data_IF_226539086617
#
_entry.id   IF_226539086617
#
_cell.length_a   1.000
_cell.length_b   1.000
_cell.length_c   1.000
_cell.angle_alpha   90.00
_cell.angle_beta   90.00
_cell.angle_gamma   90.00
#
_symmetry.space_group_name_H-M   'P 1'
#
loop_
_entity.id
_entity.type
_entity.pdbx_description
1 polymer ?
#
# COMPACT_ATOMS: atom_id res chain seq x y z
N UNK A 1 0.11 19.39 6.38
CA UNK A 1 0.56 18.01 5.95
C UNK A 1 1.04 17.36 7.23
N UNK A 2 0.60 16.09 7.66
CA UNK A 2 0.97 15.31 8.42
C UNK A 2 2.76 14.76 7.96
N UNK A 3 3.56 14.55 8.95
CA UNK A 3 5.05 13.87 8.37
C UNK A 3 4.44 12.49 7.98
N UNK A 4 4.90 11.74 7.39
CA UNK A 4 5.10 10.30 6.77
C UNK A 4 6.25 9.78 6.79
N UNK A 5 6.02 8.40 6.19
CA UNK A 5 7.08 7.62 5.94
C UNK A 5 6.49 6.64 4.46
N UNK A 6 7.65 6.37 3.55
CA UNK A 6 7.40 5.29 3.37
C UNK A 6 8.40 4.32 2.68
N UNK A 7 8.20 3.23 2.34
CA UNK A 7 9.34 2.45 1.86
C UNK A 7 8.81 1.77 0.72
N UNK A 8 7.21 1.78 0.17
CA UNK A 8 7.23 0.89 -1.34
C UNK A 8 6.84 1.89 -2.08
N UNK A 9 6.81 1.98 -3.78
CA UNK A 9 6.12 2.94 -4.83
C UNK A 9 5.45 1.57 -5.32
N UNK A 10 4.06 1.57 -5.63
CA UNK A 10 3.08 0.75 -6.16
C UNK A 10 3.15 1.29 -7.78
N UNK A 11 3.28 2.28 -8.05
CA UNK A 11 3.88 3.21 -9.29
C UNK A 11 3.50 4.54 -9.37
N UNK A 12 3.70 4.90 -10.00
CA UNK A 12 4.02 6.55 -10.50
C UNK A 12 3.67 6.77 -12.11
N UNK A 13 2.93 7.86 -12.31
CA UNK A 13 1.86 8.06 -13.88
C UNK A 13 2.25 9.39 -13.85
N UNK A 14 2.02 10.17 -15.36
CA UNK A 14 1.67 11.35 -15.89
C UNK A 14 0.29 11.63 -16.01
N UNK A 15 -0.49 12.46 -15.70
CA UNK A 15 -1.29 12.81 -16.55
C UNK A 15 -1.46 14.61 -17.23
N UNK A 16 -1.34 15.02 -18.36
CA UNK A 16 -1.46 16.43 -18.83
C UNK A 16 -0.10 16.85 -17.55
N UNK A 17 -0.71 18.07 -16.75
CA UNK A 17 0.01 18.71 -15.99
C UNK A 17 0.09 18.05 -14.26
N UNK A 18 -0.14 16.79 -14.30
CA UNK A 18 -0.49 16.66 -12.63
C UNK A 18 0.44 15.00 -12.99
N UNK A 19 1.69 14.71 -11.78
CA UNK A 19 2.10 13.51 -11.70
C UNK A 19 1.52 12.87 -10.73
N UNK A 20 1.36 11.61 -10.69
CA UNK A 20 0.93 10.72 -9.89
C UNK A 20 1.81 9.39 -9.25
N UNK A 21 1.22 9.61 -7.80
CA UNK A 21 2.67 8.92 -7.06
C UNK A 21 2.06 7.85 -6.12
N UNK A 22 1.86 6.69 -6.60
CA UNK A 22 1.19 5.73 -5.60
C UNK A 22 2.12 5.42 -4.80
N UNK A 23 1.92 5.02 -3.28
CA UNK A 23 3.13 5.00 -2.33
C UNK A 23 1.79 4.17 -1.21
N UNK A 24 2.74 3.33 -0.24
CA UNK A 24 2.29 2.95 0.80
C UNK A 24 2.79 3.53 2.25
N UNK A 25 1.80 4.04 3.13
CA UNK A 25 2.59 5.11 3.67
C UNK A 25 2.10 4.69 5.35
N UNK A 26 3.42 5.03 6.00
CA UNK A 26 3.06 4.92 7.71
C UNK A 26 3.43 5.75 8.06
N UNK A 27 2.32 6.28 8.95
CA UNK A 27 2.24 7.55 9.98
C UNK A 27 3.36 7.44 10.61
N UNK A 28 3.65 7.00 11.35
CA UNK A 28 4.99 6.78 12.08
C UNK A 28 6.28 5.94 11.41
N UNK A 29 7.47 6.21 11.83
CA UNK A 29 8.96 5.67 11.00
C UNK A 29 8.63 3.97 11.37
N UNK A 30 8.45 3.23 10.74
CA UNK A 30 7.84 1.77 11.00
C UNK A 30 9.56 1.34 11.91
N UNK A 31 9.76 1.37 13.37
CA UNK A 31 10.78 1.07 13.65
C UNK A 31 11.04 -0.33 13.86
N UNK A 32 12.85 -0.20 13.29
CA UNK A 32 13.34 -1.30 12.53
C UNK A 32 12.89 -3.09 13.01
N UNK A 33 12.16 -3.86 11.99
CA UNK A 33 11.76 -4.96 12.50
C UNK A 33 13.29 -5.72 12.94
N UNK A 34 13.38 -5.89 14.55
CA UNK A 34 14.54 -6.66 15.21
C UNK A 34 13.98 -8.03 15.00
N UNK A 35 14.37 -8.42 14.18
CA UNK A 35 14.58 -10.30 13.41
C UNK A 35 14.37 -11.46 14.98
N UNK A 36 14.66 -11.08 15.77
CA UNK A 36 14.27 -11.73 16.94
C UNK A 36 13.11 -11.14 17.75
N UNK A 37 12.61 -10.40 17.45
CA UNK A 37 11.23 -10.02 18.14
C UNK A 37 9.91 -10.78 16.98
N UNK A 38 10.15 -10.10 15.99
CA UNK A 38 9.87 -11.20 14.28
C UNK A 38 9.21 -12.53 14.50
N UNK A 39 10.27 -13.06 15.57
CA UNK A 39 10.04 -14.87 15.88
C UNK A 39 9.78 -14.98 17.08
N UNK A 40 9.33 -13.38 18.12
CA UNK A 40 8.64 -14.24 19.16
C UNK A 40 7.18 -14.20 19.48
N UNK A 41 6.53 -14.28 17.83
CA UNK A 41 5.03 -13.91 18.18
C UNK A 41 4.78 -13.11 19.04
N UNK A 42 5.11 -12.46 19.11
CA UNK A 42 4.76 -11.07 20.06
C UNK A 42 4.35 -9.69 19.55
N UNK A 43 2.96 -9.60 18.35
CA UNK A 43 2.78 -8.72 17.44
C UNK A 43 2.02 -7.12 18.29
N UNK A 44 2.13 -7.38 19.26
CA UNK A 44 0.70 -6.49 20.02
C UNK A 44 1.92 -5.10 19.89
N UNK A 45 3.08 -5.13 20.48
CA UNK A 45 3.56 -4.12 20.21
C UNK A 45 4.12 -3.02 18.69
N UNK A 46 3.47 -3.84 17.03
CA UNK A 46 3.77 -3.79 16.35
C UNK A 46 2.56 -2.79 15.37
N UNK A 47 1.79 -2.72 16.11
CA UNK A 47 0.04 -2.05 15.75
C UNK A 47 0.04 -0.55 15.17
N UNK A 48 1.42 0.13 15.48
CA UNK A 48 1.91 1.39 15.05
C UNK A 48 1.41 2.00 14.21
N UNK A 49 0.45 1.24 13.31
CA UNK A 49 -0.38 2.18 12.40
C UNK A 49 -0.10 1.01 11.19
N UNK A 50 -0.82 0.49 10.38
CA UNK A 50 -0.57 -0.46 8.91
C UNK A 50 -0.15 0.26 7.84
N UNK A 51 0.37 0.03 6.94
CA UNK A 51 0.86 0.27 5.73
C UNK A 51 -0.32 0.85 4.91
N UNK A 52 -0.97 2.53 4.54
CA UNK A 52 -1.85 2.66 4.06
C UNK A 52 -1.24 3.34 2.56
N UNK A 53 -2.71 3.02 1.39
CA UNK A 53 -2.22 3.02 0.22
C UNK A 53 -2.51 4.82 0.37
N UNK A 54 -1.72 5.36 -0.10
CA UNK A 54 -1.84 6.82 -0.65
C UNK A 54 -1.70 7.11 -2.46
N UNK A 55 -2.45 7.66 -3.28
CA UNK A 55 -1.98 8.58 -4.49
C UNK A 55 -2.32 9.62 -4.16
N UNK A 56 -0.77 10.22 -4.03
CA UNK A 56 -0.55 11.88 -4.39
C UNK A 56 -1.10 12.37 -5.84
N UNK A 57 -1.10 13.44 -6.03
CA UNK A 57 -1.39 14.23 -7.36
C UNK A 57 -0.68 15.59 -7.34
N UNK A 58 0.45 15.73 -8.30
CA UNK A 58 1.32 16.64 -7.92
C UNK A 58 0.97 17.56 -8.77
N UNK A 59 0.57 19.23 -9.02
CA UNK A 59 0.63 19.49 -10.54
C UNK A 59 2.04 20.29 -10.16
N UNK A 60 2.84 19.90 -11.44
CA UNK A 60 3.53 20.83 -11.99
C UNK A 60 4.10 21.89 -12.20
N UNK A 61 2.55 22.95 -12.28
CA UNK A 61 2.83 23.95 -12.48
C UNK A 61 2.25 24.64 -11.22
N UNK A 62 1.62 24.73 -10.37
CA UNK A 62 1.13 25.09 -9.26
C UNK A 62 2.15 24.67 -8.24
N UNK A 63 2.65 23.78 -8.44
CA UNK A 63 3.58 23.20 -6.91
C UNK A 63 2.20 22.78 -6.18
N UNK A 64 1.19 22.50 -6.11
CA UNK A 64 0.56 22.00 -5.25
C UNK A 64 0.26 20.63 -5.32
N UNK A 65 -0.17 19.97 -4.04
CA UNK A 65 0.14 18.37 -3.82
C UNK A 65 -1.33 18.29 -3.41
N UNK A 66 -1.98 17.10 -3.49
CA UNK A 66 -3.53 16.75 -2.52
C UNK A 66 -3.25 15.06 -2.80
N UNK A 67 -3.80 14.62 -2.15
CA UNK A 67 -3.68 13.01 -1.58
C UNK A 67 -4.99 12.32 -1.88
N UNK A 68 -5.53 10.94 -2.04
CA UNK A 68 -6.92 10.25 -1.74
C UNK A 68 -5.83 8.43 -1.56
N UNK A 69 -6.62 8.14 -0.59
CA UNK A 69 -6.40 6.75 -0.68
C UNK A 69 -7.04 5.70 0.25
N UNK A 70 -6.71 4.75 1.10
CA UNK A 70 -6.99 4.04 1.65
C UNK A 70 -6.50 3.95 3.11
N UNK A 71 -6.63 4.85 4.37
CA UNK A 71 -6.38 5.33 5.64
C UNK A 71 -6.73 3.73 6.66
N UNK A 72 -5.88 3.60 7.49
CA UNK A 72 -6.50 2.84 8.73
C UNK A 72 -6.65 1.19 8.27
N UNK A 73 -5.06 1.11 6.99
CA UNK A 73 -5.12 -0.09 6.84
C UNK A 73 -3.78 -0.88 7.02
N UNK A 74 -3.77 -2.05 6.47
CA UNK A 74 -2.15 -2.82 7.04
C UNK A 74 -1.96 -3.26 5.30
N UNK A 75 -1.87 -2.49 4.27
CA UNK A 75 -1.54 -3.36 3.33
C UNK A 75 0.15 -3.08 3.09
N UNK A 76 0.97 -4.26 2.53
CA UNK A 76 2.25 -3.89 2.14
C UNK A 76 3.00 -4.55 1.03
N UNK A 77 3.99 -4.55 0.68
CA UNK A 77 4.75 -5.17 -0.83
C UNK A 77 4.25 -5.24 -1.50
N UNK A 78 3.77 -3.47 -2.17
CA UNK A 78 3.06 -3.95 -3.23
C UNK A 78 3.64 -4.25 -4.88
N UNK A 79 2.65 -4.92 -5.92
CA UNK A 79 3.11 -5.29 -7.23
C UNK A 79 2.26 -5.03 -7.90
N UNK A 80 2.44 -4.63 -9.59
CA UNK A 80 1.82 -4.57 -10.32
C UNK A 80 1.81 -5.41 -11.23
N UNK A 81 0.86 -5.12 -12.60
CA UNK A 81 1.18 -5.89 -13.77
C UNK A 81 2.60 -4.90 -14.63
N UNK A 82 3.52 -5.78 -15.01
CA UNK A 82 4.61 -4.54 -15.41
C UNK A 82 3.86 -4.54 -16.76
N UNK A 83 3.12 -4.34 -17.41
CA UNK A 83 2.65 -3.83 -18.64
C UNK A 83 2.23 -1.94 -18.37
N UNK A 84 1.78 -2.50 -16.86
CA UNK A 84 1.05 -0.69 -16.86
C UNK A 84 2.09 -0.12 -15.62
N UNK A 85 4.06 -0.61 -16.00
CA UNK A 85 4.57 0.43 -15.02
C UNK A 85 4.56 1.85 -15.81
N UNK A 86 4.12 2.33 -15.06
CA UNK A 86 4.52 4.36 -15.47
C UNK A 86 3.48 4.77 -16.21
N UNK A 87 2.31 3.90 -16.16
CA UNK A 87 1.10 4.00 -16.86
C UNK A 87 0.21 3.93 -15.91
N UNK A 88 -1.04 4.36 -16.20
CA UNK A 88 -2.93 4.79 -15.13
C UNK A 88 -2.52 3.47 -15.40
N UNK A 89 -3.01 2.86 -14.19
CA UNK A 89 -3.22 1.67 -13.77
C UNK A 89 -4.95 1.43 -12.71
N UNK A 90 -5.36 0.41 -12.84
CA UNK A 90 -6.23 0.21 -11.75
C UNK A 90 -5.92 -1.43 -10.84
N UNK A 91 -4.87 -1.84 -10.53
CA UNK A 91 -4.97 -3.02 -9.90
C UNK A 91 -3.43 -3.19 -9.60
N UNK A 92 -3.46 -2.99 -8.21
CA UNK A 92 -2.44 -3.66 -7.52
C UNK A 92 -2.60 -4.83 -6.62
N UNK A 93 -1.62 -5.41 -6.60
CA UNK A 93 -1.79 -6.88 -5.33
C UNK A 93 -0.56 -6.35 -4.39
N UNK A 94 -0.67 -6.94 -3.36
CA UNK A 94 0.23 -6.81 -2.04
C UNK A 94 -0.46 -7.85 -1.08
N UNK A 95 0.48 -7.85 0.58
CA UNK A 95 0.53 -8.78 1.55
C UNK A 95 -1.11 -7.29 2.54
N UNK A 96 -1.77 -7.96 3.18
CA UNK A 96 -2.47 -7.49 3.90
C UNK A 96 -2.65 -8.26 5.35
N UNK A 97 -2.31 -7.32 6.45
CA UNK A 97 -2.61 -8.11 7.93
C UNK A 97 -4.37 -7.49 8.43
N UNK A 98 -5.00 -8.68 8.56
CA UNK A 98 -6.36 -8.51 8.92
C UNK A 98 -6.31 -8.83 10.42
N UNK A 99 -6.16 -7.79 11.28
CA UNK A 99 -6.15 -7.49 12.45
C UNK A 99 -5.47 -9.21 13.28
N UNK A 100 -4.50 -9.95 12.69
CA UNK A 100 -4.04 -11.28 13.29
C UNK A 100 -4.37 -12.43 13.17
N UNK A 101 -5.07 -12.30 12.34
CA UNK A 101 -5.43 -13.77 11.18
C UNK A 101 -4.51 -13.96 9.91
N UNK A 102 -3.76 -15.07 10.14
CA UNK A 102 -2.48 -15.06 9.55
C UNK A 102 -3.22 -16.49 8.13
N UNK A 103 -4.39 -15.35 7.20
CA UNK A 103 -4.58 -15.71 5.57
C UNK A 103 -4.00 -14.57 4.83
N UNK A 104 -3.04 -15.36 4.07
CA UNK A 104 -2.62 -14.92 2.67
C UNK A 104 -3.68 -14.18 1.32
N UNK A 105 -4.08 -12.97 2.15
CA UNK A 105 -5.14 -12.39 0.93
C UNK A 105 -4.24 -11.50 0.67
N UNK A 106 -5.13 -11.16 -0.45
CA UNK A 106 -4.37 -10.09 -1.59
C UNK A 106 -4.97 -9.10 -1.56
N UNK A 107 -4.93 -8.06 -1.49
CA UNK A 107 -5.91 -6.87 -1.58
C UNK A 107 -5.68 -6.30 -2.95
N UNK A 108 -6.31 -5.80 -4.18
CA UNK A 108 -6.94 -4.98 -5.33
C UNK A 108 -7.18 -3.87 -4.82
N UNK A 109 -6.08 -2.88 -5.48
CA UNK A 109 -6.52 -1.47 -5.05
C UNK A 109 -6.80 -0.75 -6.47
N UNK A 110 -8.21 -0.47 -6.68
CA UNK A 110 -8.64 0.13 -7.98
C UNK A 110 -9.10 1.55 -7.84
N UNK A 111 -7.99 2.52 -8.24
CA UNK A 111 -8.55 3.91 -8.75
C UNK A 111 -9.33 4.50 -7.19
N UNK A 112 -9.32 4.15 -6.35
CA UNK A 112 -10.45 5.04 -4.98
C UNK A 112 -11.20 3.36 -4.80
N UNK A 113 -11.22 2.60 -5.04
CA UNK A 113 -12.19 1.48 -4.46
C UNK A 113 -10.88 0.48 -3.84
N UNK A 114 -11.63 -0.22 -3.05
CA UNK A 114 -10.80 -1.84 -2.40
C UNK A 114 -11.41 -2.77 -2.70
N UNK A 115 -11.23 -3.89 -3.05
CA UNK A 115 -11.74 -5.54 -3.24
C UNK A 115 -10.63 -6.10 -2.65
N UNK A 116 -10.93 -6.97 -1.22
CA UNK A 116 -10.58 -7.67 -0.36
C UNK A 116 -10.55 -9.41 -1.27
N UNK A 117 -9.46 -9.56 -1.27
CA UNK A 117 -9.88 -11.49 -1.59
C UNK A 117 -9.19 -12.30 -0.90
N UNK A 118 -9.71 -13.54 -1.08
CA UNK A 118 -9.36 -14.92 -0.55
C UNK A 118 -8.61 -15.35 -1.41
N UNK A 119 -7.45 -16.00 -1.56
CA UNK A 119 -7.39 -17.13 -2.14
C UNK A 119 -8.08 -18.69 -1.84
N UNK A 120 -8.86 -19.10 -2.88
CA UNK A 120 -9.28 -20.53 -2.75
C UNK A 120 -8.26 -20.96 -2.22
N UNK A 121 -8.20 -22.09 -0.65
CA UNK A 121 -7.37 -22.45 -0.48
C UNK A 121 -7.10 -24.21 -1.05
N UNK A 122 -7.74 -24.47 -2.48
CA UNK A 122 -7.59 -25.51 -2.87
C UNK A 122 -7.72 -24.68 -4.94
N UNK A 123 -6.91 -24.58 -5.61
CA UNK A 123 -7.39 -25.09 -6.79
C UNK A 123 -7.88 -26.32 -7.17
N UNK A 124 -9.26 -26.70 -7.15
CA UNK A 124 -9.18 -27.65 -8.25
C UNK A 124 -8.83 -28.09 -9.41
N UNK A 125 -8.68 -29.13 -10.10
CA UNK A 125 -7.53 -29.60 -11.14
C UNK A 125 -8.60 -29.23 -11.98
#
# INVERSE_FOLDING_TARGET
MHMFFFFHIINSFEEGEIVYLDVVCYNEPPVGFPLRQARSGDVEDWRGGGGEVRRFAMNLKTGECSWTGWPDNCFDEPKINPKVDGVKHQFSWGVIDDNGMPLGRWALHVADEIFVGRRPLNPTP
#
